data_IF_690206465216
#
_entry.id   IF_690206465216
#
_cell.length_a   1.000
_cell.length_b   1.000
_cell.length_c   1.000
_cell.angle_alpha   90.00
_cell.angle_beta   90.00
_cell.angle_gamma   90.00
#
_symmetry.space_group_name_H-M   'P 1'
#
loop_
_entity.id
_entity.type
_entity.pdbx_description
1 polymer ?
#
# COMPACT_ATOMS: atom_id res chain seq x y z
N UNK A 1 20.80 -41.97 19.56
CA UNK A 1 20.60 -42.01 17.59
C UNK A 1 20.72 -40.55 17.58
N UNK A 2 21.34 -39.17 17.27
CA UNK A 2 20.87 -38.43 16.88
C UNK A 2 20.37 -38.65 15.66
N UNK A 3 18.61 -37.84 15.66
CA UNK A 3 18.24 -37.77 14.31
C UNK A 3 19.21 -36.91 13.57
N UNK A 4 19.82 -36.82 12.25
CA UNK A 4 20.26 -35.57 11.57
C UNK A 4 19.14 -34.85 11.10
N UNK A 5 19.83 -33.68 11.55
CA UNK A 5 18.43 -32.80 10.86
C UNK A 5 17.96 -32.43 9.64
N UNK A 6 16.67 -33.07 9.60
CA UNK A 6 16.66 -32.84 7.83
C UNK A 6 16.84 -31.65 7.28
N UNK A 7 17.15 -31.68 6.33
CA UNK A 7 17.43 -30.26 5.40
C UNK A 7 16.12 -29.69 5.12
N UNK A 8 15.46 -28.18 5.82
CA UNK A 8 14.98 -27.05 5.73
C UNK A 8 14.67 -27.38 4.43
N UNK A 9 13.55 -28.07 3.45
CA UNK A 9 12.46 -27.33 2.64
C UNK A 9 12.97 -26.05 2.27
N UNK A 10 13.17 -26.05 0.23
CA UNK A 10 13.56 -24.73 -0.16
C UNK A 10 12.96 -23.72 0.45
N UNK A 11 11.53 -23.97 0.90
CA UNK A 11 10.81 -22.61 0.94
C UNK A 11 10.77 -22.11 2.29
N UNK A 12 10.89 -22.85 3.32
CA UNK A 12 11.08 -22.85 4.90
C UNK A 12 12.87 -21.66 4.58
N UNK A 13 13.67 -22.03 3.77
CA UNK A 13 14.65 -21.43 3.76
C UNK A 13 14.69 -20.01 3.47
N UNK A 14 14.15 -20.16 2.46
CA UNK A 14 13.78 -18.97 1.37
C UNK A 14 13.18 -17.49 2.50
N UNK A 15 11.70 -18.24 3.04
CA UNK A 15 11.57 -17.86 4.30
C UNK A 15 12.41 -16.68 5.25
N UNK A 16 13.10 -17.74 5.80
CA UNK A 16 14.31 -17.33 6.86
C UNK A 16 14.68 -16.17 6.19
N UNK A 17 15.92 -16.27 5.32
CA UNK A 17 16.73 -16.11 4.10
C UNK A 17 16.08 -14.43 4.30
N UNK A 18 14.69 -14.30 3.84
CA UNK A 18 14.23 -13.09 3.35
C UNK A 18 13.58 -12.07 4.55
N UNK A 19 13.23 -13.14 5.59
CA UNK A 19 13.33 -12.60 7.07
C UNK A 19 14.35 -11.63 7.55
N UNK A 20 15.76 -12.40 7.60
CA UNK A 20 16.84 -12.03 7.78
C UNK A 20 17.30 -10.57 6.63
N UNK A 21 17.28 -11.12 5.64
CA UNK A 21 17.54 -9.68 4.89
C UNK A 21 16.67 -8.25 5.22
N UNK A 22 15.43 -8.46 5.44
CA UNK A 22 14.18 -7.44 5.63
C UNK A 22 14.56 -6.80 7.31
N UNK A 23 15.22 -7.94 8.63
CA UNK A 23 16.36 -7.49 9.61
C UNK A 23 17.25 -6.36 9.33
N UNK A 24 18.16 -6.87 8.68
CA UNK A 24 19.36 -5.99 8.04
C UNK A 24 19.00 -4.90 7.50
N UNK A 25 18.39 -4.88 6.42
CA UNK A 25 17.51 -4.09 6.15
C UNK A 25 17.14 -3.05 6.88
N UNK A 26 15.86 -3.02 7.81
CA UNK A 26 15.81 -2.00 8.75
C UNK A 26 16.76 -1.60 9.90
N UNK A 27 17.70 -2.43 10.29
CA UNK A 27 19.01 -2.32 11.06
C UNK A 27 19.85 -0.98 10.04
N UNK A 28 20.20 -1.30 8.96
CA UNK A 28 20.77 -0.40 8.07
C UNK A 28 20.04 1.03 7.63
N UNK A 29 18.74 1.04 7.81
CA UNK A 29 18.00 1.97 8.08
C UNK A 29 17.86 2.80 8.96
N UNK A 30 17.32 2.33 9.98
CA UNK A 30 17.55 3.08 11.57
C UNK A 30 19.27 3.38 12.01
N UNK A 31 20.22 2.97 11.45
CA UNK A 31 22.12 3.68 11.55
C UNK A 31 21.88 4.98 10.94
N UNK A 32 21.11 5.06 9.81
CA UNK A 32 21.75 6.06 9.11
C UNK A 32 20.91 7.24 9.34
N UNK A 33 19.57 7.18 10.13
CA UNK A 33 18.64 7.90 10.18
C UNK A 33 19.18 9.33 11.13
N UNK A 34 20.21 9.38 11.68
CA UNK A 34 20.38 10.59 12.40
C UNK A 34 21.63 11.30 12.01
N UNK A 35 22.29 10.64 10.31
CA UNK A 35 22.59 11.65 9.62
C UNK A 35 21.85 12.00 8.17
N UNK A 36 20.65 12.05 8.06
CA UNK A 36 19.82 12.30 7.30
C UNK A 36 18.80 13.07 7.70
N UNK A 37 18.25 12.94 9.06
CA UNK A 37 17.08 13.63 9.50
C UNK A 37 17.29 14.44 10.90
N UNK A 38 16.76 15.50 11.19
CA UNK A 38 16.85 16.13 12.24
C UNK A 38 16.03 15.02 13.24
N UNK A 39 16.89 15.18 14.89
CA UNK A 39 16.41 14.92 16.00
C UNK A 39 14.84 15.21 16.13
N UNK A 40 14.11 14.01 16.21
CA UNK A 40 12.55 14.35 16.43
C UNK A 40 11.49 14.47 14.84
N UNK A 41 12.07 14.90 13.60
CA UNK A 41 11.30 14.43 12.61
C UNK A 41 11.22 13.05 12.25
N UNK A 42 11.83 12.47 12.53
CA UNK A 42 11.46 11.19 11.90
C UNK A 42 10.30 10.64 12.18
N UNK A 43 9.78 11.01 13.79
CA UNK A 43 8.07 10.23 14.25
C UNK A 43 7.12 11.08 13.26
N UNK A 44 6.93 11.84 13.13
CA UNK A 44 6.34 12.76 12.31
C UNK A 44 6.04 12.34 11.05
N UNK A 45 7.32 12.14 10.54
CA UNK A 45 7.16 11.34 8.60
C UNK A 45 6.87 9.78 9.16
N UNK A 46 7.06 8.88 10.28
CA UNK A 46 6.28 7.86 10.20
C UNK A 46 5.18 8.31 10.33
N UNK A 47 4.66 8.88 11.39
CA UNK A 47 2.98 9.00 11.70
C UNK A 47 2.16 9.50 9.71
N UNK A 48 3.23 10.08 9.71
CA UNK A 48 2.60 10.90 7.94
C UNK A 48 2.38 9.67 6.68
N UNK A 49 3.60 8.51 7.23
CA UNK A 49 3.56 7.64 6.11
C UNK A 49 2.46 6.67 6.63
N UNK A 50 2.05 6.33 7.66
CA UNK A 50 1.17 5.56 8.17
C UNK A 50 -0.08 6.30 7.79
N UNK A 51 -0.24 7.44 8.14
CA UNK A 51 -1.68 8.00 7.34
C UNK A 51 -1.88 8.39 6.07
N UNK A 52 -0.77 8.43 5.15
CA UNK A 52 -1.18 8.01 3.40
C UNK A 52 -1.46 6.70 2.96
N UNK A 53 -0.85 5.67 4.12
CA UNK A 53 -1.26 4.03 3.80
C UNK A 53 -2.55 3.87 4.32
N UNK A 54 -2.75 4.73 5.08
CA UNK A 54 -4.27 4.20 5.62
C UNK A 54 -5.50 4.82 4.92
N UNK A 55 -5.12 5.99 4.20
CA UNK A 55 -5.92 6.73 3.33
C UNK A 55 -6.21 5.97 1.95
N UNK A 56 -4.47 5.34 1.82
CA UNK A 56 -4.88 4.61 0.05
C UNK A 56 -5.64 3.31 0.91
N UNK A 57 -5.37 2.75 1.91
CA UNK A 57 -6.22 1.43 1.97
C UNK A 57 -7.76 1.51 1.93
N UNK A 58 -8.08 2.56 2.77
CA UNK A 58 -9.55 3.15 2.88
C UNK A 58 -10.27 3.35 1.71
N UNK A 59 -9.66 4.67 0.85
CA UNK A 59 -10.38 4.51 -0.80
C UNK A 59 -9.97 3.23 -1.74
N UNK A 60 -9.31 2.36 -1.62
CA UNK A 60 -9.55 1.24 -2.49
C UNK A 60 -10.36 0.29 -1.63
N UNK A 61 -11.00 0.34 -0.32
CA UNK A 61 -11.66 -0.32 -0.01
C UNK A 61 -13.58 0.20 -0.63
N UNK A 62 -13.17 1.31 -0.48
CA UNK A 62 -14.95 2.17 -0.98
C UNK A 62 -14.78 1.93 -2.30
N UNK A 63 -13.19 1.91 -3.31
CA UNK A 63 -13.45 1.78 -4.79
C UNK A 63 -13.94 0.49 -4.98
N UNK A 64 -13.64 -0.80 -4.18
CA UNK A 64 -13.85 -1.90 -4.34
C UNK A 64 -15.06 -2.51 -4.08
N UNK A 65 -15.81 -1.65 -2.93
CA UNK A 65 -17.07 -1.75 -2.40
C UNK A 65 -18.37 -1.13 -3.36
N UNK A 66 -17.54 -0.24 -4.16
CA UNK A 66 -18.34 0.57 -5.01
C UNK A 66 -18.60 0.33 -6.58
N UNK A 67 -17.25 0.01 -6.93
CA UNK A 67 -17.33 -1.62 -8.48
C UNK A 67 -17.94 -2.46 -8.08
N UNK A 68 -18.17 -3.53 -6.94
CA UNK A 68 -18.86 -4.37 -6.63
C UNK A 68 -20.43 -4.20 -6.99
N UNK A 69 -20.80 -2.90 -6.28
CA UNK A 69 -22.30 -2.73 -5.92
C UNK A 69 -22.93 -2.22 -7.41
N UNK A 70 -21.84 -1.78 -8.17
CA UNK A 70 -22.01 -1.38 -9.60
C UNK A 70 -22.16 -2.42 -10.11
N UNK A 71 -21.48 -3.24 -10.04
CA UNK A 71 -21.63 -5.01 -10.45
C UNK A 71 -22.87 -5.50 -10.57
N UNK A 72 -23.58 -5.39 -9.70
CA UNK A 72 -24.88 -6.27 -8.78
C UNK A 72 -25.74 -6.64 -10.01
N UNK A 73 -25.84 -5.97 -10.71
CA UNK A 73 -26.97 -5.75 -11.92
C UNK A 73 -26.74 -6.63 -12.86
N UNK A 74 -25.10 -6.80 -13.05
CA UNK A 74 -24.12 -7.29 -14.17
C UNK A 74 -24.63 -7.09 -15.90
N UNK A 75 -24.66 -5.19 -15.45
CA UNK A 75 -25.31 -4.07 -17.16
C UNK A 75 -24.07 -3.50 -16.96
N UNK A 76 -23.36 -3.38 -18.46
CA UNK A 76 -22.05 -2.62 -18.53
C UNK A 76 -23.20 -1.08 -18.33
N UNK A 77 -22.11 0.22 -18.79
CA UNK A 77 -22.24 1.17 -17.84
C UNK A 77 -23.53 1.74 -19.53
N UNK A 78 -23.59 1.57 -20.54
CA UNK A 78 -24.46 1.86 -21.85
C UNK A 78 -25.31 1.01 -21.48
N UNK A 79 -25.70 -0.33 -21.11
CA UNK A 79 -27.20 -1.30 -20.87
C UNK A 79 -27.58 -0.42 -19.23
N UNK A 80 -26.89 0.10 -18.63
CA UNK A 80 -27.77 0.93 -17.35
C UNK A 80 -28.55 2.11 -18.22
N UNK A 81 -27.33 3.08 -19.64
CA UNK A 81 -28.00 4.33 -19.73
C UNK A 81 -29.53 3.78 -20.43
N UNK A 82 -29.09 2.89 -21.26
CA UNK A 82 -30.78 2.44 -22.01
C UNK A 82 -31.66 2.08 -20.82
N UNK A 83 -31.85 1.49 -19.89
CA UNK A 83 -32.43 1.19 -18.82
C UNK A 83 -33.39 2.22 -18.07
N UNK A 84 -32.48 3.10 -16.98
CA UNK A 84 -32.93 3.57 -16.27
C UNK A 84 -32.11 5.29 -16.50
N UNK A 85 -31.16 5.26 -17.77
CA UNK A 85 -31.50 6.91 -18.14
C UNK A 85 -30.30 7.09 -17.63
N UNK A 86 -29.36 8.22 -18.25
CA UNK A 86 -28.08 8.77 -17.64
C UNK A 86 -27.88 9.43 -16.77
N UNK A 87 -28.62 10.09 -16.18
CA UNK A 87 -28.96 10.91 -15.46
C UNK A 87 -28.25 10.32 -13.64
N UNK A 88 -30.01 8.89 -13.94
CA UNK A 88 -29.32 7.80 -12.59
C UNK A 88 -28.17 7.20 -12.70
N UNK A 89 -27.94 6.80 -13.92
CA UNK A 89 -26.46 6.24 -13.91
C UNK A 89 -25.13 6.35 -13.74
N UNK A 90 -25.24 8.05 -13.62
CA UNK A 90 -24.12 8.63 -13.28
C UNK A 90 -23.92 8.95 -11.89
N UNK A 91 -25.70 9.46 -11.40
CA UNK A 91 -25.45 9.37 -10.31
C UNK A 91 -24.95 8.03 -8.78
N UNK A 92 -25.55 6.86 -9.81
CA UNK A 92 -24.94 5.78 -9.12
C UNK A 92 -23.57 5.33 -8.93
N UNK A 93 -22.92 5.68 -9.93
CA UNK A 93 -21.50 5.73 -10.54
C UNK A 93 -20.22 6.75 -9.99
N UNK A 94 -21.06 8.18 -9.64
CA UNK A 94 -20.41 9.23 -8.66
C UNK A 94 -19.65 8.38 -7.48
N UNK A 95 -20.08 7.61 -6.48
CA UNK A 95 -19.03 7.61 -5.06
C UNK A 95 -17.82 6.61 -6.15
N UNK A 96 -17.88 5.75 -6.71
CA UNK A 96 -17.22 5.44 -7.47
C UNK A 96 -15.62 6.00 -8.00
N UNK A 97 -16.19 7.13 -8.70
CA UNK A 97 -15.57 8.07 -9.35
C UNK A 97 -14.95 9.15 -8.42
N UNK A 98 -15.75 9.35 -7.07
CA UNK A 98 -15.20 10.03 -6.01
C UNK A 98 -14.16 9.01 -5.51
N UNK A 99 -14.05 7.95 -5.28
CA UNK A 99 -13.24 6.98 -4.56
C UNK A 99 -11.61 6.56 -5.58
N UNK A 100 -12.07 6.66 -6.43
CA UNK A 100 -10.81 6.79 -7.62
C UNK A 100 -10.26 7.78 -7.73
N UNK A 101 -10.36 9.22 -7.26
CA UNK A 101 -9.88 10.81 -7.52
C UNK A 101 -9.15 10.89 -6.08
N UNK A 102 -9.68 9.86 -5.30
CA UNK A 102 -9.29 10.26 -4.04
C UNK A 102 -8.09 9.26 -3.37
N UNK A 103 -8.16 7.88 -4.15
CA UNK A 103 -7.25 7.09 -4.78
C UNK A 103 -5.86 7.34 -5.29
N UNK A 104 -6.35 7.78 -6.67
CA UNK A 104 -5.12 8.66 -7.54
C UNK A 104 -3.84 9.56 -6.83
N UNK A 105 -4.72 10.26 -6.08
CA UNK A 105 -4.32 11.66 -4.92
C UNK A 105 -3.53 11.18 -4.00
N UNK A 106 -3.85 9.98 -3.40
CA UNK A 106 -2.87 9.46 -2.12
C UNK A 106 -1.97 8.49 -2.88
N UNK A 107 -2.26 7.81 -3.95
CA UNK A 107 -1.02 7.23 -4.70
C UNK A 107 -0.14 7.85 -4.90
N UNK A 108 -0.06 9.12 -5.44
CA UNK A 108 0.67 10.16 -5.70
C UNK A 108 1.52 10.76 -4.54
N UNK A 109 0.48 11.09 -3.68
CA UNK A 109 1.37 11.66 -2.43
C UNK A 109 2.50 10.48 -1.65
N UNK A 110 1.92 9.18 -1.80
CA UNK A 110 2.81 8.00 -1.40
C UNK A 110 3.72 7.68 -2.64
N UNK A 111 3.35 7.97 -3.71
CA UNK A 111 5.10 7.79 -4.59
C UNK A 111 5.74 9.18 -4.07
N UNK A 112 5.52 10.38 -3.85
CA UNK A 112 6.27 10.99 -3.49
C UNK A 112 6.87 11.09 -2.44
N UNK A 113 6.10 10.60 -1.28
CA UNK A 113 6.52 10.62 -0.40
C UNK A 113 7.79 9.33 0.20
N UNK A 114 7.36 7.98 -1.00
CA UNK A 114 8.46 7.27 -1.18
C UNK A 114 9.77 7.41 -1.59
N UNK A 115 9.78 8.76 -2.89
CA UNK A 115 10.77 9.05 -3.07
C UNK A 115 11.80 9.99 -2.32
N UNK A 116 11.03 11.15 -1.25
CA UNK A 116 11.74 11.68 -0.21
C UNK A 116 12.19 11.22 0.42
N UNK A 117 11.91 9.95 1.13
CA UNK A 117 11.79 9.74 2.42
C UNK A 117 11.75 8.36 2.22
N UNK A 118 13.02 7.61 1.46
CA UNK A 118 13.12 6.18 1.57
C UNK A 118 14.00 5.28 2.24
N UNK A 119 14.37 6.01 3.47
CA UNK A 119 14.66 5.24 4.56
C UNK A 119 13.81 5.40 5.89
N UNK A 120 12.84 5.82 5.95
CA UNK A 120 11.34 5.92 6.82
C UNK A 120 10.89 5.15 5.97
N UNK A 121 10.72 4.98 4.81
CA UNK A 121 10.02 3.60 4.30
C UNK A 121 10.10 2.21 4.34
N UNK A 122 11.76 1.99 4.50
CA UNK A 122 12.64 1.19 4.88
C UNK A 122 12.40 0.54 6.06
N UNK A 123 12.17 1.33 7.03
CA UNK A 123 12.23 1.54 8.42
C UNK A 123 10.39 0.98 8.96
N UNK A 124 9.33 1.74 8.29
CA UNK A 124 8.34 1.21 8.22
C UNK A 124 7.91 -0.24 7.65
N UNK A 125 8.04 -0.58 6.81
CA UNK A 125 8.01 -1.78 5.87
C UNK A 125 9.43 -2.75 5.76
N UNK A 126 9.75 -2.74 6.66
CA UNK A 126 11.29 -3.47 6.43
C UNK A 126 11.61 -3.78 5.19
N UNK A 127 11.36 -3.03 4.30
CA UNK A 127 12.11 -3.02 2.63
C UNK A 127 13.49 -2.46 2.67
N UNK A 128 14.32 -3.02 1.65
CA UNK A 128 15.83 -2.41 0.97
C UNK A 128 15.51 -0.81 0.82
N UNK A 129 16.41 0.05 1.24
CA UNK A 129 16.58 1.36 0.14
C UNK A 129 16.86 1.34 -0.81
N UNK A 130 16.46 1.42 -2.06
CA UNK A 130 16.84 1.52 -3.23
C UNK A 130 17.82 2.90 -3.31
N UNK A 131 18.56 3.15 -3.40
CA UNK A 131 19.60 4.30 -3.28
C UNK A 131 19.39 4.99 -4.95
#
# INVERSE_FOLDING_TARGET
MSKEPQPLNAEKLLALLTSVDRSLSHLSAVARLPHVYSEGAVKGLVEQYGKLKFADSAALEVLTETGNKLAEDGLSYEQRVEKIGKEETDRLGAPQREALEVRRKTMAELGQFKKEHPLIVAIVDGTRCEG
#
